data_IF_545160506559
#
_entry.id   IF_545160506559
#
_cell.length_a   1.000
_cell.length_b   1.000
_cell.length_c   1.000
_cell.angle_alpha   90.00
_cell.angle_beta   90.00
_cell.angle_gamma   90.00
#
_symmetry.space_group_name_H-M   'P 1'
#
loop_
_entity.id
_entity.type
_entity.pdbx_description
1 polymer ?
#
# COMPACT_ATOMS: atom_id res chain seq x y z
N UNK A 1 57.11 -28.39 -18.69
CA UNK A 1 56.20 -29.49 -18.46
C UNK A 1 55.49 -29.16 -16.75
N UNK A 2 55.81 -28.41 -16.01
CA UNK A 2 55.33 -28.26 -14.81
C UNK A 2 53.82 -26.94 -15.24
N UNK A 3 54.19 -26.09 -15.77
CA UNK A 3 53.46 -24.96 -16.37
C UNK A 3 51.83 -25.56 -17.41
N UNK A 4 52.01 -26.35 -18.11
CA UNK A 4 50.94 -27.27 -19.02
C UNK A 4 50.65 -27.73 -18.33
N UNK A 5 50.47 -28.65 -17.28
CA UNK A 5 49.77 -29.42 -16.12
C UNK A 5 48.66 -28.65 -15.22
N UNK A 6 49.12 -27.23 -15.18
CA UNK A 6 48.56 -26.21 -14.82
C UNK A 6 47.32 -26.14 -15.04
N UNK A 7 47.80 -25.23 -16.43
CA UNK A 7 46.66 -25.13 -17.53
C UNK A 7 45.71 -26.08 -18.20
N UNK A 8 46.28 -27.50 -17.69
CA UNK A 8 44.93 -28.22 -18.00
C UNK A 8 44.12 -28.77 -17.11
N UNK A 9 44.64 -28.44 -15.95
CA UNK A 9 43.88 -28.42 -14.10
C UNK A 9 42.52 -26.90 -14.51
N UNK A 10 43.47 -26.25 -14.98
CA UNK A 10 42.11 -25.02 -15.09
C UNK A 10 40.62 -25.24 -16.20
N UNK A 11 41.09 -25.80 -16.99
CA UNK A 11 40.44 -26.10 -18.09
C UNK A 11 39.45 -27.14 -18.00
N UNK A 12 39.40 -28.12 -16.53
CA UNK A 12 38.51 -28.63 -16.18
C UNK A 12 37.43 -28.49 -15.22
N UNK A 13 37.67 -27.04 -14.74
CA UNK A 13 37.20 -26.56 -13.32
C UNK A 13 35.08 -26.23 -13.79
N UNK A 14 35.13 -25.85 -15.31
CA UNK A 14 33.70 -25.91 -15.67
C UNK A 14 33.07 -27.49 -14.98
N UNK A 15 33.20 -28.03 -15.30
CA UNK A 15 32.54 -29.66 -15.24
C UNK A 15 31.82 -30.06 -13.81
N UNK A 16 32.30 -28.81 -12.76
CA UNK A 16 31.66 -29.12 -11.76
C UNK A 16 30.09 -28.60 -10.82
N UNK A 17 29.39 -27.98 -11.91
CA UNK A 17 28.18 -27.53 -12.12
C UNK A 17 26.91 -28.49 -12.44
N UNK A 18 26.93 -29.73 -11.72
CA UNK A 18 25.63 -30.32 -11.99
C UNK A 18 24.41 -29.56 -11.22
N UNK A 19 23.25 -29.01 -11.14
CA UNK A 19 22.19 -29.28 -10.43
C UNK A 19 21.18 -30.19 -10.35
N UNK A 20 20.99 -30.76 -9.04
CA UNK A 20 20.14 -31.60 -8.92
C UNK A 20 18.44 -31.13 -9.22
N UNK A 21 17.50 -31.79 -9.93
CA UNK A 21 15.96 -31.44 -9.83
C UNK A 21 15.51 -31.53 -8.45
N UNK A 22 15.02 -30.53 -7.84
CA UNK A 22 13.64 -30.61 -6.68
C UNK A 22 12.86 -30.68 -7.28
N UNK A 23 11.74 -31.85 -7.22
CA UNK A 23 10.50 -32.20 -7.46
C UNK A 23 9.55 -31.96 -5.87
N UNK A 24 8.80 -31.51 -6.17
CA UNK A 24 7.80 -31.22 -4.75
C UNK A 24 6.32 -30.84 -5.36
N UNK A 25 5.70 -31.40 -3.81
CA UNK A 25 4.25 -30.70 -4.14
C UNK A 25 4.08 -29.49 -3.44
N UNK A 26 2.88 -28.48 -3.23
CA UNK A 26 2.44 -27.67 -2.71
C UNK A 26 0.95 -27.91 -2.30
N UNK A 27 0.56 -27.54 -1.20
CA UNK A 27 -0.35 -27.73 -0.35
C UNK A 27 -0.81 -26.55 0.84
N UNK A 28 -1.94 -26.64 0.74
CA UNK A 28 -2.42 -25.75 2.38
C UNK A 28 -3.56 -26.71 3.26
N UNK A 29 -3.89 -26.46 4.11
CA UNK A 29 -4.76 -27.12 5.09
C UNK A 29 -5.90 -28.02 4.67
N UNK A 30 -6.37 -27.61 3.71
CA UNK A 30 -7.71 -27.89 2.73
C UNK A 30 -7.41 -28.85 1.19
N UNK A 31 -6.46 -28.25 0.39
CA UNK A 31 -6.23 -28.82 -0.98
C UNK A 31 -4.77 -28.43 -1.64
N UNK A 32 -4.55 -29.10 -2.41
CA UNK A 32 -3.59 -28.41 -3.36
C UNK A 32 -3.31 -27.27 -3.60
N UNK A 33 -2.15 -26.68 -4.21
CA UNK A 33 -1.76 -25.37 -4.59
C UNK A 33 -1.45 -24.75 -6.12
N UNK A 34 -2.44 -24.51 -7.08
CA UNK A 34 -1.93 -24.29 -8.67
C UNK A 34 -1.31 -23.05 -8.58
N UNK A 35 -0.93 -22.62 -9.31
CA UNK A 35 0.15 -21.41 -9.64
C UNK A 35 0.44 -20.52 -8.78
N UNK A 36 1.00 -21.31 -8.14
CA UNK A 36 2.24 -21.31 -6.72
C UNK A 36 3.34 -20.48 -7.47
N UNK A 37 4.07 -19.22 -7.29
CA UNK A 37 5.30 -19.15 -7.96
C UNK A 37 6.69 -19.70 -6.82
N UNK A 38 7.27 -20.66 -7.47
CA UNK A 38 8.46 -21.17 -6.57
C UNK A 38 9.42 -20.52 -7.24
N UNK A 39 10.37 -20.20 -6.42
CA UNK A 39 11.70 -19.21 -6.90
C UNK A 39 13.22 -19.49 -6.38
N UNK A 40 13.59 -19.97 -6.68
CA UNK A 40 14.85 -20.30 -6.07
C UNK A 40 15.83 -18.58 -6.44
N UNK A 41 16.11 -18.36 -4.87
CA UNK A 41 17.10 -17.27 -5.05
C UNK A 41 18.40 -17.56 -5.31
N UNK A 42 19.35 -18.25 -4.98
CA UNK A 42 20.59 -18.87 -5.19
C UNK A 42 20.53 -18.73 -6.95
N UNK A 43 19.68 -19.75 -7.76
CA UNK A 43 20.30 -19.85 -8.77
C UNK A 43 19.50 -18.94 -9.34
N UNK A 44 18.35 -17.95 -9.70
CA UNK A 44 17.95 -17.19 -10.46
C UNK A 44 16.85 -18.22 -10.61
N UNK A 45 16.34 -19.10 -10.82
CA UNK A 45 15.29 -19.87 -11.61
C UNK A 45 13.72 -19.43 -11.13
N UNK A 46 12.94 -19.94 -11.87
CA UNK A 46 11.66 -19.80 -11.53
C UNK A 46 10.36 -20.76 -12.22
N UNK A 47 9.67 -21.47 -11.45
CA UNK A 47 8.49 -22.24 -11.84
C UNK A 47 7.29 -21.86 -11.38
N UNK A 48 6.01 -22.55 -11.58
CA UNK A 48 4.54 -22.35 -10.99
C UNK A 48 4.16 -23.79 -11.15
N UNK A 49 3.61 -23.85 -9.81
CA UNK A 49 3.27 -25.00 -9.40
C UNK A 49 1.93 -25.70 -10.25
N UNK A 50 1.20 -26.66 -10.62
CA UNK A 50 0.51 -27.12 -11.72
C UNK A 50 -1.03 -27.61 -10.83
N UNK A 51 -1.75 -27.46 -11.64
CA UNK A 51 -3.43 -27.96 -11.05
C UNK A 51 -3.33 -29.28 -9.88
N UNK A 52 -2.19 -30.26 -9.64
CA UNK A 52 -1.71 -30.85 -8.37
C UNK A 52 -1.44 -30.63 -7.98
N UNK A 53 -0.70 -29.44 -7.85
CA UNK A 53 0.28 -29.03 -6.63
C UNK A 53 1.84 -29.06 -6.99
N UNK A 54 1.96 -29.85 -8.08
CA UNK A 54 3.27 -30.44 -8.36
C UNK A 54 4.23 -29.32 -8.94
N UNK A 55 5.25 -29.60 -9.06
CA UNK A 55 6.60 -28.41 -9.63
C UNK A 55 7.74 -29.24 -9.32
N UNK A 56 8.77 -28.66 -10.55
CA UNK A 56 9.68 -29.40 -10.88
C UNK A 56 10.65 -27.91 -11.06
N UNK A 57 11.74 -28.14 -10.22
CA UNK A 57 12.92 -26.72 -10.78
C UNK A 57 14.12 -27.19 -10.22
N UNK A 58 15.30 -26.89 -10.94
CA UNK A 58 16.70 -27.10 -10.92
C UNK A 58 17.09 -26.47 -9.25
N UNK A 59 17.71 -27.50 -8.52
CA UNK A 59 18.39 -26.55 -7.24
C UNK A 59 19.54 -27.59 -7.14
N UNK A 60 19.59 -26.82 -5.83
CA UNK A 60 20.82 -27.38 -4.97
C UNK A 60 21.04 -27.21 -3.41
N UNK A 61 21.60 -28.16 -2.85
CA UNK A 61 21.68 -28.49 -1.49
C UNK A 61 22.10 -27.41 -0.56
N UNK A 62 21.21 -26.58 0.22
CA UNK A 62 21.93 -25.16 0.37
C UNK A 62 20.89 -24.13 -0.14
N UNK A 63 20.18 -23.97 -1.19
CA UNK A 63 19.75 -23.38 -2.12
C UNK A 63 18.33 -22.83 -1.33
N UNK A 64 18.34 -21.42 -0.99
CA UNK A 64 17.02 -21.08 -0.84
C UNK A 64 15.68 -21.00 -1.85
N UNK A 65 14.38 -21.80 -1.52
CA UNK A 65 13.42 -21.63 -2.26
C UNK A 65 12.32 -21.10 -1.38
N UNK A 66 11.47 -19.68 -2.04
CA UNK A 66 10.43 -19.38 -1.83
C UNK A 66 9.55 -19.74 -2.46
N UNK A 67 8.13 -20.08 -1.47
CA UNK A 67 7.12 -19.81 -2.45
C UNK A 67 6.23 -19.07 -2.21
N UNK A 68 5.45 -18.16 -3.46
CA UNK A 68 4.71 -16.72 -3.07
C UNK A 68 3.51 -17.40 -4.25
N UNK A 69 2.46 -16.32 -3.71
CA UNK A 69 1.28 -16.25 -4.18
C UNK A 69 0.23 -14.99 -3.81
N UNK A 70 -0.08 -14.67 -3.95
CA UNK A 70 -1.47 -13.41 -3.94
C UNK A 70 -2.29 -13.70 -2.07
N UNK A 71 -2.48 -14.77 -2.15
CA UNK A 71 -3.10 -15.65 -0.92
C UNK A 71 -2.87 -16.26 0.11
N UNK A 72 -1.44 -16.44 -0.13
CA UNK A 72 -0.66 -17.54 1.37
C UNK A 72 0.65 -16.14 1.38
N UNK A 73 0.67 -16.89 2.83
CA UNK A 73 2.62 -15.75 3.28
C UNK A 73 3.07 -16.80 2.22
N UNK A 74 4.23 -15.66 2.15
CA UNK A 74 5.88 -16.25 1.72
C UNK A 74 6.54 -16.96 2.33
N UNK A 75 6.50 -18.73 1.94
CA UNK A 75 7.56 -18.79 2.91
C UNK A 75 8.93 -19.39 2.16
N UNK A 76 9.71 -19.36 3.10
CA UNK A 76 11.01 -19.61 2.65
C UNK A 76 12.02 -20.63 3.15
N UNK A 77 12.07 -21.32 2.21
CA UNK A 77 13.30 -23.09 2.55
C UNK A 77 14.39 -22.63 2.36
N UNK A 78 15.21 -23.47 3.35
CA UNK A 78 16.95 -23.91 3.12
C UNK A 78 16.81 -25.26 2.24
N UNK A 79 17.30 -25.66 1.56
CA UNK A 79 17.38 -27.17 0.72
C UNK A 79 18.11 -27.78 1.69
N UNK A 80 17.80 -28.88 2.03
CA UNK A 80 18.88 -29.89 3.08
C UNK A 80 18.56 -31.32 1.56
N UNK A 81 19.65 -32.05 1.57
CA UNK A 81 20.10 -33.59 0.94
C UNK A 81 18.62 -34.19 1.08
N UNK A 82 17.56 -34.11 1.83
CA UNK A 82 16.59 -34.87 2.24
C UNK A 82 15.81 -34.11 1.18
N UNK A 83 15.62 -32.93 0.52
CA UNK A 83 14.71 -32.77 -0.05
C UNK A 83 14.66 -32.75 -1.26
N UNK A 84 15.69 -33.14 -2.01
CA UNK A 84 16.38 -33.64 -3.32
C UNK A 84 16.47 -35.60 -3.86
N UNK A 85 16.37 -36.15 -2.67
CA UNK A 85 16.33 -37.65 -2.60
C UNK A 85 14.51 -37.73 -3.12
N UNK A 86 13.98 -37.24 -2.62
CA UNK A 86 12.50 -37.03 -2.66
C UNK A 86 11.42 -36.28 -3.16
N UNK A 87 10.35 -36.90 -3.29
CA UNK A 87 9.00 -35.53 -3.11
C UNK A 87 8.97 -35.30 -2.41
N UNK A 88 9.06 -33.31 -2.11
CA UNK A 88 9.33 -32.69 -1.05
C UNK A 88 7.85 -32.00 -1.01
N UNK A 89 7.47 -32.33 -0.40
CA UNK A 89 5.60 -31.50 0.20
C UNK A 89 6.08 -30.41 1.14
N UNK A 90 5.64 -28.80 0.78
CA UNK A 90 5.10 -27.73 1.46
C UNK A 90 4.31 -27.08 1.97
N UNK A 91 4.05 -26.90 3.11
CA UNK A 91 2.60 -26.32 3.09
C UNK A 91 2.35 -24.87 3.57
N UNK A 92 1.55 -23.88 2.73
CA UNK A 92 1.75 -22.67 2.81
C UNK A 92 0.43 -22.06 3.41
N UNK A 93 0.56 -21.11 3.97
CA UNK A 93 -0.50 -20.55 5.03
C UNK A 93 -1.07 -19.53 4.21
N UNK A 94 -2.76 -19.83 4.37
CA UNK A 94 -3.50 -18.36 3.61
C UNK A 94 -3.53 -17.47 4.28
N UNK A 95 -3.42 -16.04 3.63
CA UNK A 95 -2.76 -14.92 4.11
C UNK A 95 -5.20 -14.74 4.46
N UNK A 96 -5.05 -14.79 5.95
CA UNK A 96 -6.70 -14.56 6.74
C UNK A 96 -6.32 -12.74 6.63
N UNK A 97 -7.19 -12.62 5.77
CA UNK A 97 -7.85 -10.87 6.18
C UNK A 97 -8.38 -11.03 7.25
N UNK A 98 -7.86 -10.94 8.55
CA UNK A 98 -8.83 -10.96 9.51
C UNK A 98 -8.83 -9.10 9.71
N UNK A 99 -10.07 -8.62 9.91
CA UNK A 99 -10.42 -6.79 9.41
C UNK A 99 -10.11 -6.58 11.18
N UNK A 100 -9.17 -5.65 11.61
CA UNK A 100 -8.94 -4.96 12.62
C UNK A 100 -9.94 -4.07 12.80
N UNK A 101 -10.64 -5.09 14.41
CA UNK A 101 -11.93 -4.49 15.05
C UNK A 101 -11.79 -2.94 14.82
N UNK A 102 -12.85 -2.21 14.41
CA UNK A 102 -13.18 -1.17 14.42
C UNK A 102 -13.19 -0.22 15.62
N UNK A 103 -12.94 0.36 16.92
CA UNK A 103 -13.11 0.99 17.49
C UNK A 103 -14.16 2.15 16.99
N UNK A 104 -15.58 2.04 16.88
CA UNK A 104 -16.56 3.12 16.67
C UNK A 104 -15.96 4.03 18.13
N UNK A 105 -15.48 5.07 17.94
CA UNK A 105 -14.99 6.28 18.48
C UNK A 105 -16.28 7.06 18.43
N UNK A 106 -17.10 7.64 19.35
CA UNK A 106 -18.22 8.21 19.53
C UNK A 106 -18.67 9.09 18.43
N UNK A 107 -19.50 9.26 17.92
CA UNK A 107 -19.51 10.36 16.95
C UNK A 107 -19.58 12.05 17.49
N UNK A 108 -18.73 12.40 16.54
CA UNK A 108 -18.50 14.08 16.47
C UNK A 108 -19.59 14.82 16.73
N UNK A 109 -19.41 15.05 18.16
CA UNK A 109 -20.57 15.86 18.94
C UNK A 109 -20.18 16.84 17.95
N UNK A 110 -21.74 17.06 17.10
CA UNK A 110 -21.57 18.81 16.42
C UNK A 110 -22.03 19.53 17.12
N UNK A 111 -21.12 20.79 16.99
CA UNK A 111 -21.04 22.02 17.95
C UNK A 111 -22.26 22.18 17.66
N UNK A 112 -22.99 22.17 18.99
CA UNK A 112 -24.46 22.75 19.55
C UNK A 112 -24.33 24.37 18.67
N UNK A 113 -25.34 24.42 17.54
CA UNK A 113 -25.96 25.71 17.31
C UNK A 113 -26.32 26.87 18.51
N UNK A 114 -25.77 28.32 18.67
CA UNK A 114 -25.92 28.97 19.61
C UNK A 114 -26.06 30.32 19.41
N UNK A 115 -27.07 30.01 19.08
CA UNK A 115 -27.72 31.44 17.91
C UNK A 115 -26.99 32.80 18.97
N UNK A 116 -27.20 33.08 20.00
CA UNK A 116 -26.45 34.17 20.76
C UNK A 116 -24.95 34.39 19.94
N UNK A 117 -24.18 33.40 20.05
CA UNK A 117 -22.34 33.42 19.85
C UNK A 117 -22.90 33.51 17.99
N UNK A 118 -23.37 32.95 17.47
CA UNK A 118 -23.69 33.06 16.12
C UNK A 118 -24.17 34.92 15.45
N UNK A 119 -25.24 35.17 16.38
CA UNK A 119 -25.26 36.83 16.34
C UNK A 119 -24.53 37.71 16.34
N UNK A 120 -23.75 37.35 17.24
CA UNK A 120 -22.78 38.46 17.54
C UNK A 120 -21.35 38.62 16.25
N UNK A 121 -21.27 37.45 16.06
CA UNK A 121 -19.69 37.12 15.10
C UNK A 121 -20.11 37.88 13.92
N UNK A 122 -21.56 37.12 13.37
CA UNK A 122 -22.24 37.82 12.38
C UNK A 122 -22.04 39.58 12.11
N UNK A 123 -22.90 39.77 13.23
CA UNK A 123 -23.07 41.42 13.19
C UNK A 123 -21.23 42.13 13.41
N UNK A 124 -20.47 41.49 13.94
CA UNK A 124 -18.94 42.25 13.66
C UNK A 124 -19.08 42.33 12.37
N UNK A 125 -18.61 40.97 11.30
CA UNK A 125 -18.21 40.79 10.19
C UNK A 125 -18.89 41.69 9.58
N UNK A 126 -20.65 41.95 9.29
CA UNK A 126 -21.26 43.13 8.72
C UNK A 126 -20.58 44.58 8.84
N UNK A 127 -20.49 44.64 10.26
CA UNK A 127 -20.15 46.30 10.28
C UNK A 127 -18.60 46.03 9.89
N UNK A 128 -17.74 45.15 10.23
CA UNK A 128 -16.82 45.58 9.43
C UNK A 128 -16.28 45.60 8.27
N UNK A 129 -17.30 44.99 7.56
CA UNK A 129 -17.32 45.04 5.70
C UNK A 129 -17.63 46.52 5.48
N UNK A 130 -19.12 46.65 6.47
CA UNK A 130 -19.09 48.23 6.10
C UNK A 130 -18.62 49.07 5.85
N UNK A 131 -17.61 49.25 7.56
CA UNK A 131 -16.80 50.07 7.84
C UNK A 131 -15.44 50.32 6.33
N UNK A 132 -14.91 48.52 6.15
CA UNK A 132 -13.92 48.77 4.90
C UNK A 132 -14.56 48.87 3.49
N UNK A 133 -15.93 48.65 2.78
CA UNK A 133 -16.19 48.52 1.78
C UNK A 133 -17.51 49.34 1.59
N UNK A 134 -17.34 50.38 2.01
CA UNK A 134 -18.61 51.75 2.42
C UNK A 134 -19.31 52.03 0.86
N UNK A 135 -18.02 51.73 -0.28
CA UNK A 135 -19.05 51.85 -1.25
C UNK A 135 -19.98 51.33 -1.86
N UNK A 136 -19.68 49.84 -1.41
CA UNK A 136 -20.94 48.61 -1.91
C UNK A 136 -21.96 48.69 -0.95
N UNK A 137 -22.34 49.62 0.06
CA UNK A 137 -23.25 49.76 1.17
C UNK A 137 -24.42 51.04 0.99
N UNK A 138 -23.34 52.24 -0.11
CA UNK A 138 -23.82 53.36 -0.21
C UNK A 138 -25.34 53.40 -1.36
N UNK A 139 -26.49 53.88 -1.19
CA UNK A 139 -26.88 53.59 -2.21
C UNK A 139 -27.49 53.94 -2.78
N UNK A 140 -27.79 53.07 -3.96
CA UNK A 140 -27.42 53.04 -5.67
C UNK A 140 -28.56 54.45 -6.09
N UNK A 141 -27.25 55.44 -6.96
CA UNK A 141 -27.89 56.61 -7.45
C UNK A 141 -28.62 56.21 -8.50
N UNK A 142 -29.92 55.64 -8.40
CA UNK A 142 -30.66 55.79 -8.90
C UNK A 142 -31.65 57.04 -9.68
N UNK A 143 -31.89 57.00 -10.72
CA UNK A 143 -32.57 57.99 -11.76
C UNK A 143 -33.85 58.89 -11.10
N UNK A 144 -34.01 58.09 -9.81
CA UNK A 144 -35.76 58.39 -8.94
C UNK A 144 -35.39 58.70 -7.62
N UNK A 145 -34.35 59.89 -7.42
CA UNK A 145 -34.09 60.70 -6.02
C UNK A 145 -33.28 60.31 -5.28
N UNK A 146 -32.76 61.74 -4.06
CA UNK A 146 -31.83 61.46 -2.92
C UNK A 146 -32.24 60.77 -1.83
N UNK A 147 -31.30 60.05 -1.44
CA UNK A 147 -31.85 59.71 -0.11
C UNK A 147 -31.67 60.39 0.88
N UNK A 148 -32.53 60.70 1.46
CA UNK A 148 -32.37 62.03 2.85
C UNK A 148 -31.90 61.45 4.28
N UNK A 149 -32.17 60.02 4.09
CA UNK A 149 -32.27 59.24 5.54
C UNK A 149 -30.68 58.71 5.77
N UNK A 150 -30.50 58.20 4.97
CA UNK A 150 -28.53 57.82 4.52
C UNK A 150 -28.16 59.47 4.58
N UNK A 151 -28.31 60.72 3.99
CA UNK A 151 -26.85 61.96 4.39
C UNK A 151 -27.62 62.64 5.62
N UNK A 152 -28.98 62.37 5.92
CA UNK A 152 -28.86 63.27 7.39
C UNK A 152 -28.04 62.37 8.79
N UNK A 153 -28.43 60.95 8.57
CA UNK A 153 -27.52 59.96 9.20
C UNK A 153 -25.86 60.68 9.29
N UNK A 154 -25.59 60.70 8.01
CA UNK A 154 -23.80 61.02 7.38
C UNK A 154 -23.43 62.51 8.20
N UNK A 155 -24.50 63.37 8.09
CA UNK A 155 -23.60 64.74 8.51
C UNK A 155 -23.81 64.13 10.23
N UNK A 156 -25.19 63.90 10.53
CA UNK A 156 -25.12 64.30 12.17
C UNK A 156 -24.00 62.84 12.43
N UNK A 157 -23.36 62.18 12.07
CA UNK A 157 -22.13 61.61 12.74
C UNK A 157 -20.62 62.15 12.39
N UNK A 158 -21.09 63.43 11.58
CA UNK A 158 -19.57 64.50 11.36
C UNK A 158 -19.82 65.64 12.76
N UNK A 159 -20.41 65.65 13.32
CA UNK A 159 -20.69 66.67 14.92
C UNK A 159 -20.88 65.61 16.09
#
# INVERSE_FOLDING_TARGET
MRKTTITALLFFIPFLHFSQTLNGKVYDTKSVLKNIKVFNKTQNRVTLTNNEGDFTIEAKVNDSITFESLFYHKKTVILKDSHLKSISVFELKEILTELDEVEVKEEVKQPIFIEETYNIELQNIIQADIKNNPQKYAPIVNNQGIDFVYLAKKIFFFF
#
